data_IF_823018928962
#
_entry.id   IF_823018928962
#
_cell.length_a   1.000
_cell.length_b   1.000
_cell.length_c   1.000
_cell.angle_alpha   90.00
_cell.angle_beta   90.00
_cell.angle_gamma   90.00
#
_symmetry.space_group_name_H-M   'P 1'
#
loop_
_entity.id
_entity.type
_entity.pdbx_description
1 polymer ?
#
# COMPACT_ATOMS: atom_id res chain seq x y z
N UNK A 1 -31.93 3.80 -1.91
CA UNK A 1 -30.44 3.41 -1.45
C UNK A 1 -29.01 4.45 -1.71
N UNK A 2 -29.01 4.97 -0.64
CA UNK A 2 -27.86 6.23 -0.46
C UNK A 2 -26.29 5.99 -1.07
N UNK A 3 -25.76 5.75 -2.16
CA UNK A 3 -24.44 5.42 -2.14
C UNK A 3 -23.69 6.25 -1.36
N UNK A 4 -22.98 5.70 -0.92
CA UNK A 4 -22.10 6.82 0.45
C UNK A 4 -20.69 6.57 -0.71
N UNK A 5 -19.83 7.73 -0.41
CA UNK A 5 -18.67 7.83 -1.45
C UNK A 5 -17.51 7.00 0.21
N UNK A 6 -17.09 6.49 -0.77
CA UNK A 6 -15.79 5.96 -0.21
C UNK A 6 -14.18 6.29 -0.36
N UNK A 7 -13.67 6.83 0.83
CA UNK A 7 -12.61 7.79 0.95
C UNK A 7 -11.40 7.03 1.00
N UNK A 8 -11.71 5.85 1.38
CA UNK A 8 -9.88 5.15 2.04
C UNK A 8 -10.44 3.65 1.87
N UNK A 9 -9.36 2.67 1.07
CA UNK A 9 -9.77 1.10 1.35
C UNK A 9 -8.35 1.04 1.65
N UNK A 10 -8.65 0.21 2.62
CA UNK A 10 -6.96 -0.88 2.80
C UNK A 10 -7.45 -2.08 2.64
N UNK A 11 -6.80 -2.40 2.00
CA UNK A 11 -6.95 -4.16 1.37
C UNK A 11 -5.37 -5.17 1.71
N UNK A 12 -5.41 -6.12 2.12
CA UNK A 12 -4.48 -7.16 1.75
C UNK A 12 -4.54 -7.91 0.46
N UNK A 13 -3.82 -7.54 -0.55
CA UNK A 13 -3.56 -8.35 -1.70
C UNK A 13 -3.32 -9.18 -1.86
N UNK A 14 -2.26 -9.30 -0.82
CA UNK A 14 -0.56 -10.12 -1.09
C UNK A 14 -0.17 -10.77 -2.77
N UNK A 15 -0.13 -9.24 -2.99
CA UNK A 15 0.04 -8.34 -4.46
C UNK A 15 -0.94 -9.36 -5.78
N UNK A 16 -2.20 -9.69 -5.30
CA UNK A 16 -2.91 -9.81 -6.33
C UNK A 16 -4.00 -8.82 -6.75
N UNK A 17 -3.71 -8.46 -7.85
CA UNK A 17 -4.09 -7.48 -8.81
C UNK A 17 -5.88 -7.70 -9.29
N UNK A 18 -6.25 -9.19 -9.21
CA UNK A 18 -7.33 -9.74 -9.46
C UNK A 18 -8.41 -9.30 -8.11
N UNK A 19 -7.92 -9.04 -7.01
CA UNK A 19 -8.80 -8.62 -5.70
C UNK A 19 -8.93 -7.24 -6.23
N UNK A 20 -8.50 -6.23 -7.15
CA UNK A 20 -8.74 -4.82 -7.34
C UNK A 20 -9.35 -5.01 -8.21
N UNK A 21 -9.72 -5.58 -9.13
CA UNK A 21 -10.51 -5.84 -10.27
C UNK A 21 -12.35 -5.96 -9.87
N UNK A 22 -12.19 -6.72 -8.22
CA UNK A 22 -13.39 -6.44 -7.73
C UNK A 22 -14.42 -4.93 -7.16
N UNK A 23 -13.14 -4.59 -7.01
CA UNK A 23 -13.04 -3.22 -6.35
C UNK A 23 -13.61 -1.87 -7.34
N UNK A 24 -12.98 -2.44 -9.06
CA UNK A 24 -12.69 -1.03 -9.99
C UNK A 24 -13.65 -0.02 -9.80
N UNK A 25 -14.64 -0.61 -9.77
CA UNK A 25 -16.29 0.61 -9.96
C UNK A 25 -16.44 1.54 -8.71
N UNK A 26 -15.73 1.08 -7.66
CA UNK A 26 -15.70 1.95 -6.12
C UNK A 26 -14.56 2.91 -6.36
N UNK A 27 -13.39 2.03 -7.16
CA UNK A 27 -12.10 2.74 -7.27
C UNK A 27 -12.14 3.80 -8.59
N UNK A 28 -12.86 3.51 -9.16
CA UNK A 28 -12.92 4.68 -10.51
C UNK A 28 -14.16 5.72 -10.03
N UNK A 29 -15.30 5.61 -9.31
CA UNK A 29 -16.38 6.05 -8.59
C UNK A 29 -15.86 7.25 -7.94
N UNK A 30 -15.40 6.75 -6.67
CA UNK A 30 -15.17 7.23 -5.14
C UNK A 30 -13.92 7.81 -5.84
N UNK A 31 -12.90 7.44 -5.97
CA UNK A 31 -11.22 8.03 -6.47
C UNK A 31 -10.33 7.82 -4.45
N UNK A 32 -10.50 6.53 -4.17
CA UNK A 32 -10.32 6.47 -2.41
C UNK A 32 -9.02 6.99 -2.26
N UNK A 33 -8.07 7.31 -1.62
CA UNK A 33 -6.54 6.66 -1.24
C UNK A 33 -7.09 5.18 -1.01
N UNK A 34 -6.00 5.04 -1.60
CA UNK A 34 -5.73 3.27 -1.44
C UNK A 34 -4.27 2.06 -0.30
N UNK A 35 -4.51 1.83 0.56
CA UNK A 35 -3.51 1.19 1.28
C UNK A 35 -3.47 -0.17 1.59
N UNK A 36 -2.51 -0.87 0.30
CA UNK A 36 -2.18 -2.21 -0.18
C UNK A 36 -0.95 -2.76 0.39
N UNK A 37 -1.33 -3.98 1.17
CA UNK A 37 0.08 -4.71 1.14
C UNK A 37 0.52 -5.13 -0.21
N UNK A 38 2.06 -5.05 -0.09
CA UNK A 38 2.76 -5.44 -1.37
C UNK A 38 4.03 -6.42 -0.84
N UNK A 39 3.61 -7.50 -0.14
CA UNK A 39 4.92 -8.29 0.35
C UNK A 39 5.25 -9.45 -0.60
N UNK A 40 4.29 -9.37 -1.79
CA UNK A 40 4.68 -10.74 -2.83
C UNK A 40 5.72 -10.02 -4.09
N UNK A 41 6.84 -10.01 -3.45
CA UNK A 41 7.79 -9.34 -4.92
C UNK A 41 7.61 -9.85 -6.11
N UNK A 42 7.10 -11.17 -6.45
CA UNK A 42 7.25 -11.65 -7.34
C UNK A 42 5.75 -11.05 -7.93
N UNK A 43 4.76 -10.48 -7.69
CA UNK A 43 3.75 -10.03 -7.91
C UNK A 43 3.79 -8.09 -7.87
N UNK A 44 4.45 -7.69 -7.07
CA UNK A 44 4.62 -6.21 -6.80
C UNK A 44 4.79 -5.37 -8.24
N UNK A 45 5.48 -6.02 -9.27
CA UNK A 45 5.28 -5.06 -10.17
C UNK A 45 3.91 -4.78 -11.00
N UNK A 46 3.41 -5.83 -11.03
CA UNK A 46 2.19 -5.97 -11.98
C UNK A 46 1.16 -5.24 -10.78
N UNK A 47 1.23 -5.22 -9.28
CA UNK A 47 0.15 -4.32 -8.71
C UNK A 47 0.78 -2.79 -9.23
N UNK A 48 2.05 -2.16 -8.92
CA UNK A 48 2.07 -0.98 -8.83
C UNK A 48 2.13 -0.62 -9.98
N UNK A 49 1.96 -0.98 -11.41
CA UNK A 49 1.47 -0.47 -12.65
C UNK A 49 0.22 -0.80 -12.63
N UNK A 50 -0.53 -1.53 -12.10
CA UNK A 50 -2.14 -1.48 -12.07
C UNK A 50 -2.65 -0.23 -10.99
N UNK A 51 -2.14 0.55 -10.16
CA UNK A 51 -2.51 1.40 -9.66
C UNK A 51 -1.73 2.72 -10.24
N UNK A 52 -0.70 2.78 -11.04
CA UNK A 52 -0.53 3.62 -12.01
C UNK A 52 -1.66 3.73 -13.20
N UNK A 53 -1.90 2.77 -13.64
CA UNK A 53 -2.70 2.71 -14.80
C UNK A 53 -4.20 3.20 -14.14
N UNK A 54 -4.49 3.11 -13.33
CA UNK A 54 -5.63 4.35 -12.36
C UNK A 54 -5.60 5.23 -12.02
N UNK A 55 -4.28 6.31 -12.26
CA UNK A 55 -3.55 7.36 -12.12
C UNK A 55 -3.36 7.95 -11.07
N UNK A 56 -2.62 6.67 -9.72
CA UNK A 56 -2.47 7.33 -8.91
C UNK A 56 -0.53 7.37 -8.81
N UNK A 57 -0.48 8.31 -7.67
CA UNK A 57 0.63 7.97 -6.95
C UNK A 57 1.05 7.41 -6.17
N UNK A 58 1.72 6.84 -5.78
CA UNK A 58 2.55 5.49 -4.88
C UNK A 58 3.45 5.85 -3.65
N UNK A 59 3.67 5.28 -2.30
CA UNK A 59 4.37 5.60 -1.51
C UNK A 59 4.94 4.25 -0.81
N UNK A 60 6.09 3.95 -1.09
CA UNK A 60 6.45 2.74 0.05
C UNK A 60 6.24 3.26 1.28
N UNK A 61 5.18 2.31 2.13
CA UNK A 61 5.45 2.38 4.16
C UNK A 61 5.83 1.20 4.31
N UNK A 62 6.86 1.24 5.08
CA UNK A 62 7.33 -0.05 5.38
C UNK A 62 7.63 0.12 7.21
N UNK A 63 7.20 -0.88 7.51
CA UNK A 63 6.66 -1.16 9.06
C UNK A 63 7.42 -2.45 9.31
N UNK A 64 8.59 -2.32 10.24
CA UNK A 64 8.98 -3.07 11.19
C UNK A 64 7.93 -4.03 12.27
N UNK A 65 7.72 -5.59 12.67
CA UNK A 65 6.48 -6.43 13.03
C UNK A 65 7.03 -6.17 14.13
N UNK A 66 8.17 -5.77 14.59
CA UNK A 66 8.70 -5.27 16.52
C UNK A 66 8.59 -3.73 16.15
N UNK A 67 8.26 -3.17 17.07
CA UNK A 67 8.04 -2.26 18.27
C UNK A 67 8.62 -1.97 19.29
N UNK A 68 10.45 -1.69 19.49
CA UNK A 68 11.00 -1.32 21.07
C UNK A 68 10.19 -0.70 21.91
N UNK A 69 9.27 0.11 21.98
CA UNK A 69 8.69 0.90 22.35
C UNK A 69 7.08 0.55 22.16
N UNK A 70 7.27 -0.62 22.16
CA UNK A 70 5.20 -0.83 22.17
C UNK A 70 4.44 -0.86 23.32
N UNK A 71 3.08 -0.76 23.58
CA UNK A 71 2.35 -0.33 24.24
C UNK A 71 2.56 -1.56 25.86
N UNK A 72 3.00 -2.59 25.78
CA UNK A 72 3.24 -3.54 26.66
C UNK A 72 5.10 -3.69 27.38
N UNK A 73 5.52 -2.82 27.04
CA UNK A 73 6.94 -2.72 27.09
C UNK A 73 7.66 -4.19 27.48
N UNK A 74 7.33 -4.91 26.38
CA UNK A 74 7.95 -5.90 26.08
C UNK A 74 8.84 -5.90 24.79
N UNK A 75 9.98 -6.12 25.70
CA UNK A 75 11.56 -6.24 24.96
C UNK A 75 11.51 -7.21 24.05
N UNK A 76 11.02 -8.46 24.32
CA UNK A 76 11.36 -9.75 23.45
C UNK A 76 10.73 -9.35 21.86
N UNK A 77 11.60 -9.70 21.05
CA UNK A 77 11.43 -9.24 19.66
C UNK A 77 11.38 -10.74 18.78
N UNK A 78 9.97 -11.63 18.55
CA UNK A 78 10.38 -13.11 18.28
C UNK A 78 10.41 -12.40 16.88
N UNK A 79 9.77 -11.45 16.26
CA UNK A 79 10.08 -11.21 14.72
C UNK A 79 11.22 -10.14 13.83
N UNK A 80 12.78 -10.71 14.98
CA UNK A 80 13.62 -10.35 14.64
C UNK A 80 13.60 -8.82 13.31
N UNK A 81 13.97 -8.98 12.06
CA UNK A 81 14.29 -8.06 10.94
C UNK A 81 13.60 -7.84 9.92
N UNK A 82 11.64 -9.06 10.40
CA UNK A 82 10.87 -8.75 9.55
C UNK A 82 10.00 -7.96 9.60
N UNK A 83 9.75 -7.03 8.45
CA UNK A 83 8.50 -6.00 7.91
C UNK A 83 7.71 -5.94 7.21
N UNK A 84 6.65 -5.21 7.62
CA UNK A 84 5.42 -5.76 6.40
C UNK A 84 6.12 -4.31 5.37
N UNK A 85 5.88 -4.89 4.36
CA UNK A 85 5.82 -4.34 2.69
C UNK A 85 4.52 -3.43 2.68
N UNK A 86 3.62 -1.62 2.52
CA UNK A 86 2.73 -1.55 2.27
C UNK A 86 3.22 -0.37 1.32
N UNK A 87 1.94 0.07 0.63
CA UNK A 87 2.07 1.11 -0.51
C UNK A 87 0.71 2.23 -0.01
N UNK A 88 1.08 3.19 -0.04
CA UNK A 88 -0.04 4.47 0.01
C UNK A 88 -0.21 5.12 -1.48
N UNK A 89 -1.21 4.91 -1.60
CA UNK A 89 -1.27 5.05 -3.39
C UNK A 89 -2.92 6.27 -2.72
N UNK A 90 -2.33 7.53 -3.54
CA UNK A 90 -3.18 8.65 -3.69
C UNK A 90 -3.54 8.65 -5.29
N UNK A 91 -4.44 9.28 -5.34
CA UNK A 91 -5.07 10.02 -6.61
C UNK A 91 -4.63 10.97 -6.98
N UNK A 92 -4.07 11.56 -8.27
CA UNK A 92 -2.93 12.49 -8.72
C UNK A 92 -3.64 13.67 -8.80
N UNK A 93 -5.41 13.78 -8.29
CA UNK A 93 -5.74 15.16 -8.39
C UNK A 93 -5.98 15.53 -7.08
N UNK A 94 -5.82 14.62 -6.20
CA UNK A 94 -5.51 15.00 -4.83
C UNK A 94 -4.61 15.85 -4.41
N UNK A 95 -4.38 17.10 -4.25
CA UNK A 95 -3.58 17.85 -3.83
C UNK A 95 -3.30 17.31 -2.36
N UNK A 96 -1.82 16.50 -2.01
CA UNK A 96 -1.79 15.58 -0.99
C UNK A 96 0.09 16.14 -0.71
N UNK A 97 0.45 16.15 0.96
CA UNK A 97 1.90 16.22 1.06
C UNK A 97 2.07 14.70 1.72
N UNK A 98 2.93 14.20 1.18
CA UNK A 98 3.31 12.38 2.21
C UNK A 98 4.41 13.17 3.14
N UNK A 99 4.23 13.07 4.14
CA UNK A 99 5.45 13.17 4.97
C UNK A 99 5.62 11.12 5.44
N UNK A 100 7.12 11.44 4.87
CA UNK A 100 7.76 9.70 4.92
C UNK A 100 7.36 8.96 3.94
N UNK A 101 8.72 8.26 3.22
CA UNK A 101 8.58 7.08 2.97
C UNK A 101 8.48 7.31 1.65
N UNK A 102 9.69 6.47 0.88
CA UNK A 102 9.83 6.90 -0.91
C UNK A 102 9.12 6.76 -1.85
N UNK A 103 8.71 7.75 -2.78
CA UNK A 103 7.96 7.66 -4.03
C UNK A 103 8.37 6.40 -4.64
N UNK A 104 7.41 5.41 -4.95
CA UNK A 104 7.79 4.66 -5.95
C UNK A 104 7.33 5.26 -7.25
N UNK A 105 8.90 4.98 -8.07
CA UNK A 105 9.01 5.73 -9.39
C UNK A 105 9.88 4.48 -10.45
N UNK A 106 10.06 3.58 -9.89
CA UNK A 106 10.26 2.04 -10.56
C UNK A 106 9.89 0.92 -10.07
N UNK A 107 8.86 0.42 -10.75
CA UNK A 107 7.85 -0.76 -10.61
C UNK A 107 8.74 -2.20 -10.39
N UNK A 108 10.36 -2.22 -10.83
CA UNK A 108 10.69 -3.28 -10.96
C UNK A 108 11.73 -3.62 -9.58
N UNK A 109 11.59 -2.39 -8.67
CA UNK A 109 11.84 -2.38 -7.62
C UNK A 109 11.08 -2.65 -6.48
N UNK A 110 12.30 -3.14 -5.82
CA UNK A 110 11.41 -3.54 -4.33
C UNK A 110 12.39 -3.42 -3.29
N UNK A 111 11.76 -3.25 -1.87
CA UNK A 111 12.85 -2.75 -1.21
C UNK A 111 13.39 -3.64 -0.28
N UNK A 112 12.37 -4.67 -0.25
CA UNK A 112 13.24 -6.15 0.02
C UNK A 112 14.69 -6.76 -0.71
N UNK A 113 14.47 -6.52 -2.17
CA UNK A 113 15.66 -6.97 -2.98
C UNK A 113 16.89 -5.60 -2.91
N UNK A 114 17.78 -5.89 -1.89
CA UNK A 114 18.93 -4.59 -2.02
C UNK A 114 19.59 -5.25 -3.42
#
# INVERSE_FOLDING_TARGET
MHDFDVALIKADVEGWRSMFLKAVRVIERCRPILYLENDRVEKSKDLIEACWALNYKLYWHIVRLYNPDNYFGNSDNIYQNTAAFNMLCIPKELESSVGGGAEITDSTFHPVRR
#
